data_IF_467124962012
#
_entry.id   IF_467124962012
#
_cell.length_a   1.000
_cell.length_b   1.000
_cell.length_c   1.000
_cell.angle_alpha   90.00
_cell.angle_beta   90.00
_cell.angle_gamma   90.00
#
_symmetry.space_group_name_H-M   'P 1'
#
loop_
_entity.id
_entity.type
_entity.pdbx_description
1 polymer ?
#
# COMPACT_ATOMS: atom_id res chain seq x y z
N UNK A 1 1.41 -12.24 -9.38
CA UNK A 1 1.81 -12.02 -7.86
C UNK A 1 0.21 -12.27 -6.98
N UNK A 2 -0.68 -10.77 -7.47
CA UNK A 2 -1.84 -10.86 -7.44
C UNK A 2 -2.76 -10.57 -8.42
N UNK A 3 -4.24 -11.37 -8.72
CA UNK A 3 -4.67 -11.78 -9.36
C UNK A 3 -6.24 -11.31 -9.02
N UNK A 4 -6.42 -10.69 -9.86
CA UNK A 4 -8.33 -10.70 -9.77
C UNK A 4 -9.00 -10.75 -10.95
N UNK A 5 -10.30 -11.58 -11.08
CA UNK A 5 -10.14 -12.12 -12.26
C UNK A 5 -11.99 -12.11 -12.29
N UNK A 6 -12.51 -11.70 -13.01
CA UNK A 6 -13.80 -11.13 -13.44
C UNK A 6 -14.67 -10.49 -12.13
N UNK A 7 -14.16 -9.71 -11.58
CA UNK A 7 -14.48 -9.45 -9.91
C UNK A 7 -15.56 -8.13 -10.45
N UNK A 8 -16.66 -8.39 -9.96
CA UNK A 8 -17.72 -7.63 -9.44
C UNK A 8 -17.99 -7.50 -8.17
N UNK A 9 -18.19 -5.91 -7.75
CA UNK A 9 -18.70 -5.05 -6.55
C UNK A 9 -19.73 -4.83 -6.78
N UNK A 10 -20.55 -5.17 -5.20
CA UNK A 10 -21.53 -3.70 -4.77
C UNK A 10 -21.57 -3.85 -3.83
N UNK A 11 -21.76 -2.26 -3.11
CA UNK A 11 -21.68 -1.93 -2.20
C UNK A 11 -23.05 -1.02 -1.65
N UNK A 12 -24.00 -1.32 -0.52
CA UNK A 12 -24.87 -1.14 -0.35
C UNK A 12 -25.94 -0.72 -1.03
N UNK A 13 -26.17 -1.70 -2.36
CA UNK A 13 -27.01 -1.61 -3.24
C UNK A 13 -26.38 -1.05 -4.96
N UNK A 14 -25.49 -0.55 -4.23
CA UNK A 14 -24.67 0.44 -5.57
C UNK A 14 -23.87 -0.59 -6.30
N UNK A 15 -23.79 -0.77 -7.62
CA UNK A 15 -22.53 -1.44 -8.63
C UNK A 15 -21.79 -0.54 -8.45
N UNK A 16 -20.28 -0.85 -8.28
CA UNK A 16 -18.98 -0.14 -7.93
C UNK A 16 -18.33 -0.12 -9.34
N UNK A 17 -18.26 -1.71 -9.67
CA UNK A 17 -17.70 -2.23 -11.15
C UNK A 17 -18.18 -3.41 -11.10
N UNK A 18 -18.11 -4.04 -12.43
CA UNK A 18 -18.25 -4.89 -12.70
C UNK A 18 -17.12 -5.95 -13.95
N UNK A 19 -17.22 -7.10 -13.99
CA UNK A 19 -16.14 -8.02 -14.83
C UNK A 19 -14.62 -7.50 -14.90
N UNK A 20 -14.01 -6.98 -13.24
CA UNK A 20 -13.01 -6.45 -13.99
C UNK A 20 -11.71 -7.45 -13.48
N UNK A 21 -11.08 -7.22 -14.47
CA UNK A 21 -9.70 -8.35 -14.48
C UNK A 21 -8.49 -7.13 -14.50
N UNK A 22 -7.65 -7.75 -13.47
CA UNK A 22 -6.30 -7.43 -13.09
C UNK A 22 -5.20 -8.48 -12.94
N UNK A 23 -3.60 -8.13 -13.26
CA UNK A 23 -2.81 -8.57 -12.80
C UNK A 23 -1.39 -8.04 -12.33
N UNK A 24 -1.06 -8.07 -11.02
CA UNK A 24 -0.12 -7.48 -11.13
C UNK A 24 0.91 -8.61 -10.58
N UNK A 25 1.86 -8.43 -11.27
CA UNK A 25 3.48 -9.52 -11.49
C UNK A 25 4.05 -9.10 -10.09
N UNK A 26 5.07 -10.14 -9.88
CA UNK A 26 5.96 -10.08 -9.12
C UNK A 26 7.22 -9.29 -9.60
N UNK A 27 7.83 -7.91 -9.00
CA UNK A 27 8.63 -6.78 -9.62
C UNK A 27 7.97 -5.95 -10.09
N UNK A 28 6.57 -6.01 -9.88
CA UNK A 28 5.64 -4.80 -11.11
C UNK A 28 4.76 -3.53 -10.70
N UNK A 29 4.92 -2.60 -10.42
CA UNK A 29 4.13 -1.60 -10.20
C UNK A 29 2.75 -1.20 -11.46
N UNK A 30 1.68 -1.50 -10.58
CA UNK A 30 0.55 -1.40 -11.19
C UNK A 30 -0.03 -0.27 -10.65
N UNK A 31 -0.79 0.86 -11.40
CA UNK A 31 -1.45 1.99 -10.81
C UNK A 31 -2.96 2.21 -11.38
N UNK A 32 -4.14 1.61 -10.34
CA UNK A 32 -5.48 1.54 -10.93
C UNK A 32 -5.66 3.15 -10.95
N UNK A 33 -6.33 4.26 -11.58
CA UNK A 33 -7.19 5.14 -11.41
C UNK A 33 -8.34 4.98 -11.69
N UNK A 34 -9.34 6.17 -11.62
CA UNK A 34 -10.76 5.91 -11.82
C UNK A 34 -11.10 7.21 -11.50
N UNK A 35 -12.73 7.91 -11.64
CA UNK A 35 -13.58 8.95 -11.07
C UNK A 35 -13.93 8.30 -9.75
N UNK A 36 -13.53 9.84 -8.69
CA UNK A 36 -14.13 9.89 -7.17
C UNK A 36 -15.04 8.64 -6.97
N UNK A 37 -15.32 7.72 -6.17
CA UNK A 37 -16.41 7.09 -5.76
C UNK A 37 -16.72 5.67 -6.63
N UNK A 38 -15.73 5.82 -7.58
CA UNK A 38 -15.87 4.36 -8.93
C UNK A 38 -15.46 3.15 -8.25
N UNK A 39 -14.89 2.93 -7.03
CA UNK A 39 -14.82 1.96 -5.82
C UNK A 39 -13.28 1.51 -5.54
N UNK A 40 -12.15 2.14 -6.14
CA UNK A 40 -10.59 2.43 -5.59
C UNK A 40 -10.30 1.55 -5.11
N UNK A 41 -10.83 1.96 -3.76
CA UNK A 41 -10.12 2.05 -2.63
C UNK A 41 -11.07 0.26 -1.69
N UNK A 42 -12.40 0.18 -2.49
CA UNK A 42 -12.91 -0.68 -2.55
C UNK A 42 -12.20 -1.61 -2.50
N UNK A 43 -11.80 -2.06 -4.17
CA UNK A 43 -10.96 -2.76 -5.10
C UNK A 43 -9.59 -3.19 -3.98
N UNK A 44 -8.94 -2.32 -2.72
CA UNK A 44 -7.77 -2.79 -2.44
C UNK A 44 -8.79 -3.56 -1.00
N UNK A 45 -9.61 -3.11 -1.00
CA UNK A 45 -10.33 -3.52 0.40
C UNK A 45 -10.71 -5.24 -0.07
N UNK A 46 -11.32 -4.94 -1.12
CA UNK A 46 -11.74 -6.84 -1.79
C UNK A 46 -10.51 -7.60 -1.64
N UNK A 47 -9.23 -7.19 -2.11
CA UNK A 47 -8.16 -7.62 -2.27
C UNK A 47 -7.38 -8.52 -0.95
N UNK A 48 -7.57 -7.27 0.02
CA UNK A 48 -7.65 -7.97 1.22
C UNK A 48 -8.59 -8.56 2.34
N UNK A 49 -9.72 -9.02 1.33
CA UNK A 49 -10.66 -9.63 1.59
C UNK A 49 -11.49 -9.03 2.93
N UNK A 50 -11.59 -8.00 2.96
CA UNK A 50 -12.40 -7.32 4.10
C UNK A 50 -14.08 -6.85 3.55
N UNK A 51 -13.80 -6.56 2.35
CA UNK A 51 -15.47 -7.01 1.33
C UNK A 51 -15.26 -7.72 0.26
N UNK A 52 -16.33 -8.51 0.39
CA UNK A 52 -16.77 -9.83 -0.64
C UNK A 52 -16.65 -9.08 -1.94
N UNK A 53 -16.64 -9.92 -2.50
CA UNK A 53 -16.88 -9.64 -3.99
C UNK A 53 -18.53 -10.74 -4.31
N UNK A 54 -19.07 -9.64 -5.07
CA UNK A 54 -20.75 -10.38 -5.75
C UNK A 54 -20.06 -11.56 -6.73
N UNK A 55 -19.59 -11.63 -7.33
CA UNK A 55 -18.87 -12.58 -8.53
C UNK A 55 -17.34 -12.10 -8.78
N UNK A 56 -16.62 -13.39 -9.55
CA UNK A 56 -15.02 -13.12 -9.84
C UNK A 56 -14.55 -13.76 -8.28
N UNK A 57 -12.71 -13.72 -8.71
CA UNK A 57 -12.17 -14.36 -7.78
C UNK A 57 -10.75 -13.47 -7.58
N UNK A 58 -10.29 -13.00 -6.07
CA UNK A 58 -8.59 -13.55 -5.88
C UNK A 58 -7.90 -13.99 -5.94
N UNK A 59 -6.74 -13.85 -6.07
CA UNK A 59 -5.55 -14.85 -5.68
C UNK A 59 -4.63 -14.01 -5.83
N UNK A 60 -3.37 -14.36 -4.16
CA UNK A 60 -2.49 -13.70 -4.13
C UNK A 60 -1.24 -14.96 -3.59
N UNK A 61 -0.23 -15.01 -4.89
CA UNK A 61 0.51 -15.44 -4.81
C UNK A 61 0.17 -17.40 -5.33
N UNK A 62 -0.90 -17.28 -5.95
CA UNK A 62 -1.35 -18.50 -6.38
C UNK A 62 -1.92 -18.61 -5.36
N UNK A 63 -2.23 -18.46 -4.48
CA UNK A 63 -3.84 -18.67 -3.14
C UNK A 63 -4.79 -17.84 -3.63
N UNK A 64 -5.86 -18.74 -3.76
CA UNK A 64 -7.13 -17.90 -3.87
C UNK A 64 -7.75 -17.64 -2.04
N UNK A 65 -7.82 -16.15 -2.20
CA UNK A 65 -8.39 -15.35 -1.12
C UNK A 65 -9.87 -15.88 -0.61
N UNK A 66 -9.84 -16.88 0.20
CA UNK A 66 -11.00 -17.49 0.70
C UNK A 66 -10.56 -17.23 2.64
N UNK A 67 -12.09 -17.36 3.32
CA UNK A 67 -11.93 -17.38 4.97
C UNK A 67 -10.47 -18.14 5.44
N UNK A 68 -10.04 -18.98 4.95
CA UNK A 68 -9.16 -20.07 5.18
C UNK A 68 -7.96 -19.42 4.94
N UNK A 69 -8.12 -18.84 3.49
CA UNK A 69 -6.47 -18.30 3.17
C UNK A 69 -5.95 -16.76 3.67
N UNK A 70 -7.10 -16.52 3.83
CA UNK A 70 -7.16 -14.75 4.07
C UNK A 70 -6.22 -14.49 5.04
N UNK A 71 -5.67 -14.87 6.41
CA UNK A 71 -4.52 -14.60 7.52
C UNK A 71 -3.24 -14.92 6.57
N UNK A 72 -3.18 -15.75 5.83
CA UNK A 72 -1.96 -16.18 5.06
C UNK A 72 -1.48 -15.26 3.83
N UNK A 73 -2.62 -15.02 3.41
CA UNK A 73 -2.49 -13.38 2.28
C UNK A 73 -1.92 -12.39 3.09
N UNK A 74 -2.73 -11.96 4.02
CA UNK A 74 -2.47 -10.94 4.82
C UNK A 74 -1.33 -10.39 5.82
N UNK A 75 -0.67 -11.78 6.03
CA UNK A 75 0.66 -11.85 6.16
C UNK A 75 1.67 -11.51 5.32
N UNK A 76 1.69 -11.86 3.68
CA UNK A 76 2.43 -11.27 2.98
C UNK A 76 2.49 -10.28 2.17
N UNK A 77 1.11 -9.32 2.41
CA UNK A 77 0.74 -8.26 2.52
C UNK A 77 1.05 -7.18 3.14
N UNK A 78 1.37 -5.98 2.48
CA UNK A 78 1.54 -4.57 3.48
C UNK A 78 0.51 -3.64 3.14
N UNK A 79 -0.39 -2.87 3.58
CA UNK A 79 -1.38 -2.19 3.01
C UNK A 79 -0.76 -0.90 3.95
N UNK A 80 -1.15 0.23 3.19
CA UNK A 80 -0.97 1.41 3.00
C UNK A 80 -2.44 2.47 2.74
N UNK A 81 -3.21 2.70 3.76
CA UNK A 81 -4.78 3.16 3.89
C UNK A 81 -4.18 4.79 2.98
N UNK A 82 -5.44 5.74 2.44
CA UNK A 82 -5.48 6.85 2.30
C UNK A 82 -5.19 7.40 3.70
N UNK A 83 -5.86 6.93 4.79
CA UNK A 83 -5.81 7.82 5.93
C UNK A 83 -5.13 6.87 7.12
N UNK A 84 -4.43 6.71 7.57
CA UNK A 84 -3.69 5.71 8.98
C UNK A 84 -3.48 6.94 10.20
N UNK A 85 -4.77 6.59 10.94
CA UNK A 85 -4.67 6.82 12.63
C UNK A 85 -4.02 5.58 13.19
N UNK A 86 -2.35 5.93 13.92
CA UNK A 86 -1.96 5.18 14.41
C UNK A 86 -1.89 5.32 16.31
N UNK A 87 -2.42 4.91 17.02
CA UNK A 87 -2.29 5.00 18.20
C UNK A 87 -0.60 5.37 19.16
N UNK A 88 0.17 6.21 18.88
CA UNK A 88 1.50 6.70 19.27
C UNK A 88 1.44 8.33 19.53
N UNK A 89 2.26 8.22 20.10
CA UNK A 89 2.58 9.84 20.80
C UNK A 89 3.59 9.73 20.11
N UNK A 90 5.17 9.42 19.94
CA UNK A 90 6.23 9.69 18.74
C UNK A 90 6.83 8.76 17.77
N UNK A 91 7.37 9.20 16.59
CA UNK A 91 7.68 8.73 15.64
C UNK A 91 8.26 7.44 15.80
N UNK A 92 9.38 7.55 16.65
CA UNK A 92 9.32 5.77 16.68
C UNK A 92 8.51 5.00 17.34
N UNK A 93 7.81 5.36 18.75
CA UNK A 93 6.76 4.55 18.59
C UNK A 93 6.11 3.57 17.67
N UNK A 94 5.17 4.92 17.05
CA UNK A 94 4.93 4.36 15.46
C UNK A 94 5.67 3.18 15.02
N UNK A 95 6.75 3.80 14.50
CA UNK A 95 7.44 2.88 13.54
C UNK A 95 7.44 1.49 14.30
N UNK A 96 7.65 1.23 15.44
CA UNK A 96 7.49 -0.07 15.68
C UNK A 96 6.29 -0.73 16.21
N UNK A 97 5.00 0.07 15.91
CA UNK A 97 3.88 -0.74 16.35
C UNK A 97 3.49 -1.98 15.26
N UNK A 98 4.15 -2.11 13.93
CA UNK A 98 3.44 -3.21 13.44
C UNK A 98 4.85 -4.67 13.19
N UNK A 99 5.87 -4.02 14.32
CA UNK A 99 6.49 -5.14 14.66
C UNK A 99 6.36 -5.80 15.97
N UNK A 100 5.28 -5.45 16.87
CA UNK A 100 4.58 -6.24 17.42
C UNK A 100 3.61 -6.64 16.98
N UNK A 101 3.01 -7.02 15.95
CA UNK A 101 2.37 -7.31 15.67
C UNK A 101 2.08 -8.90 15.39
N UNK A 102 1.61 -10.03 15.68
CA UNK A 102 1.52 -11.52 15.54
C UNK A 102 1.96 -11.88 13.97
N UNK A 103 1.36 -11.05 13.43
CA UNK A 103 1.76 -10.92 12.10
C UNK A 103 3.37 -11.08 11.52
N UNK A 104 4.17 -10.26 11.93
CA UNK A 104 5.26 -9.77 11.90
C UNK A 104 6.70 -9.72 13.03
N UNK A 105 6.02 -11.29 13.67
CA UNK A 105 7.23 -11.63 14.72
C UNK A 105 8.29 -12.44 14.26
N UNK A 106 8.45 -12.64 12.95
CA UNK A 106 9.41 -13.05 12.30
C UNK A 106 10.41 -11.82 11.56
N UNK A 107 10.35 -10.38 12.01
CA UNK A 107 10.77 -9.21 11.50
C UNK A 107 11.38 -8.58 12.77
N UNK A 108 12.45 -8.20 12.87
CA UNK A 108 13.14 -7.29 13.78
C UNK A 108 13.04 -5.65 12.71
N UNK A 109 12.82 -5.17 13.91
CA UNK A 109 13.42 -2.86 13.64
C UNK A 109 14.53 -3.06 13.27
N UNK A 110 14.70 -2.38 12.04
CA UNK A 110 16.25 -2.17 11.85
C UNK A 110 16.48 -0.67 11.55
N UNK A 111 16.82 0.51 12.18
CA UNK A 111 17.34 1.54 12.02
C UNK A 111 17.97 1.94 11.13
N UNK A 112 18.84 0.98 10.55
CA UNK A 112 19.90 1.31 9.64
C UNK A 112 18.87 1.07 7.84
N UNK A 113 18.22 0.03 7.97
CA UNK A 113 16.74 0.18 6.85
C UNK A 113 16.35 1.24 6.91
N UNK A 114 15.58 1.53 7.90
CA UNK A 114 15.13 2.95 8.17
C UNK A 114 15.60 4.04 7.38
N UNK A 115 16.59 4.24 8.05
CA UNK A 115 17.43 5.57 7.52
C UNK A 115 17.51 5.61 5.81
N UNK A 116 18.14 4.08 5.31
CA UNK A 116 17.93 4.20 3.90
C UNK A 116 16.41 4.09 3.36
N UNK A 117 16.05 4.07 3.72
CA UNK A 117 14.59 4.26 2.87
C UNK A 117 14.22 5.95 3.41
N UNK A 118 14.71 6.47 4.52
CA UNK A 118 14.17 7.82 4.89
C UNK A 118 14.88 8.62 4.14
N UNK A 119 16.49 8.45 3.89
CA UNK A 119 17.03 9.07 2.81
C UNK A 119 16.41 9.47 1.21
N UNK A 120 15.70 8.08 1.12
CA UNK A 120 15.12 7.90 -0.51
C UNK A 120 13.87 8.45 -0.02
N UNK A 121 13.27 9.14 0.47
CA UNK A 121 11.86 9.97 1.15
C UNK A 121 12.75 11.05 1.28
N UNK A 122 13.43 11.67 1.15
CA UNK A 122 14.21 12.70 1.96
C UNK A 122 13.10 12.88 3.81
N UNK A 123 13.31 12.32 4.16
CA UNK A 123 13.34 12.50 5.34
C UNK A 123 14.17 12.79 6.06
N UNK A 124 14.36 13.74 7.18
CA UNK A 124 15.43 14.31 8.31
C UNK A 124 15.73 13.07 9.77
N UNK A 125 16.55 12.23 9.69
CA UNK A 125 16.70 11.29 10.78
C UNK A 125 16.57 12.13 12.51
N UNK A 126 16.19 13.22 12.25
CA UNK A 126 15.92 14.47 13.49
C UNK A 126 13.99 13.88 14.03
N UNK A 127 13.61 13.81 12.81
CA UNK A 127 12.22 13.41 12.91
C UNK A 127 12.06 11.83 13.68
N UNK A 128 12.88 11.01 13.97
CA UNK A 128 12.58 10.15 14.32
C UNK A 128 12.31 10.06 15.84
N UNK A 129 12.87 11.15 16.92
CA UNK A 129 12.19 11.40 18.04
C UNK A 129 11.05 12.65 18.33
N UNK A 130 10.51 12.78 17.22
CA UNK A 130 9.38 13.93 16.97
C UNK A 130 7.90 13.37 17.94
N UNK A 131 7.54 13.91 17.85
CA UNK A 131 5.98 13.66 18.63
C UNK A 131 5.41 13.47 16.90
N UNK A 132 4.28 12.37 16.69
CA UNK A 132 3.50 12.80 15.73
C UNK A 132 2.69 13.79 15.11
N UNK A 133 2.20 14.38 16.16
CA UNK A 133 1.26 15.42 15.96
C UNK A 133 2.50 16.77 15.61
N UNK A 134 3.68 16.69 15.43
CA UNK A 134 4.41 17.98 15.06
C UNK A 134 4.38 17.55 13.81
N UNK A 135 4.03 16.03 13.08
CA UNK A 135 5.02 16.54 11.59
C UNK A 135 3.43 16.67 10.63
N UNK A 136 4.05 17.53 9.73
CA UNK A 136 3.46 18.29 8.07
C UNK A 136 2.48 16.59 7.64
N UNK A 137 1.61 16.87 7.44
CA UNK A 137 0.66 15.39 6.76
C UNK A 137 1.44 14.72 5.84
N UNK A 138 2.69 15.62 4.77
CA UNK A 138 3.62 14.96 4.24
C UNK A 138 4.57 13.53 4.49
N UNK A 139 5.17 14.66 5.93
CA UNK A 139 5.76 13.92 6.85
C UNK A 139 5.35 12.25 7.22
N UNK A 140 4.24 12.65 7.77
CA UNK A 140 3.52 11.72 8.11
C UNK A 140 3.52 10.27 7.03
N UNK A 141 3.00 10.57 6.22
CA UNK A 141 2.84 9.85 5.07
C UNK A 141 3.55 9.26 4.40
N UNK A 142 5.13 9.93 4.44
CA UNK A 142 6.29 9.50 3.99
C UNK A 142 6.59 8.37 4.87
N UNK A 143 6.79 8.49 6.04
CA UNK A 143 6.99 7.99 7.09
C UNK A 143 5.78 6.31 7.30
N UNK A 144 4.60 6.70 7.16
CA UNK A 144 3.56 5.42 7.20
C UNK A 144 3.97 4.54 5.53
N UNK A 145 4.98 5.05 4.71
CA UNK A 145 5.54 4.65 3.54
C UNK A 145 6.64 4.04 4.19
N UNK A 146 7.59 4.21 4.29
CA UNK A 146 8.81 4.08 4.80
C UNK A 146 8.31 2.60 5.97
N UNK A 147 7.47 2.28 7.02
CA UNK A 147 7.11 1.84 7.92
C UNK A 147 7.05 0.19 7.36
N UNK A 148 5.92 0.34 6.21
CA UNK A 148 5.18 -0.85 4.77
C UNK A 148 6.35 -0.97 4.12
N UNK A 149 7.70 -0.10 4.11
CA UNK A 149 8.58 -0.90 3.07
C UNK A 149 9.98 -1.66 3.65
N UNK A 150 9.48 -1.15 5.13
CA UNK A 150 10.52 -1.79 6.10
C UNK A 150 10.06 -3.30 6.19
N UNK A 151 8.72 -3.56 6.11
CA UNK A 151 8.17 -4.88 6.67
C UNK A 151 8.49 -6.05 5.45
N UNK A 152 8.85 -5.92 4.36
CA UNK A 152 9.74 -6.68 3.41
C UNK A 152 8.06 -7.40 2.84
N UNK A 153 6.94 -7.15 2.80
CA UNK A 153 6.04 -7.91 2.15
C UNK A 153 6.28 -8.32 0.50
N UNK A 154 5.92 -9.39 0.50
CA UNK A 154 5.67 -9.66 -1.10
C UNK A 154 4.57 -8.61 -1.88
N UNK A 155 3.76 -8.09 -1.60
CA UNK A 155 2.71 -7.27 -2.21
C UNK A 155 2.49 -6.46 -1.20
N UNK A 156 2.71 -5.04 -1.52
CA UNK A 156 2.34 -3.56 -1.51
C UNK A 156 1.00 -2.97 -1.92
N UNK A 157 -0.36 -2.90 -1.23
CA UNK A 157 -1.42 -2.34 -1.71
C UNK A 157 -1.19 -0.85 -1.20
N UNK A 158 -1.49 0.28 -2.07
CA UNK A 158 -1.11 1.63 -1.20
C UNK A 158 -2.64 2.34 -1.73
N UNK A 159 -3.00 2.98 -0.91
CA UNK A 159 -4.92 3.88 -1.29
C UNK A 159 -4.13 5.29 -1.69
N UNK A 160 -3.91 6.03 -2.16
CA UNK A 160 -4.14 7.29 -2.30
C UNK A 160 -2.51 8.15 -1.94
N UNK A 161 -1.30 7.11 -1.95
CA UNK A 161 0.03 7.39 -1.53
C UNK A 161 1.02 8.62 -1.54
N UNK A 162 -0.12 9.57 -2.53
CA UNK A 162 0.68 10.90 -2.76
C UNK A 162 -0.48 12.14 -2.33
N UNK A 163 -1.61 11.57 -2.25
CA UNK A 163 -2.71 12.72 -1.84
C UNK A 163 -2.30 13.83 -0.92
N UNK A 164 -1.52 14.07 -0.29
CA UNK A 164 -0.67 15.00 1.28
C UNK A 164 0.40 15.63 0.33
N UNK A 165 0.78 15.36 -0.26
CA UNK A 165 2.67 15.68 -1.05
C UNK A 165 2.79 16.55 -2.17
N UNK A 166 3.65 17.12 -1.98
CA UNK A 166 4.11 18.09 -3.50
C UNK A 166 4.71 17.40 -4.17
N UNK A 167 5.25 18.09 -5.70
CA UNK A 167 5.37 17.26 -6.55
C UNK A 167 6.72 16.59 -5.97
N UNK A 168 7.96 17.21 -5.67
CA UNK A 168 9.36 16.65 -5.36
C UNK A 168 9.25 15.39 -4.19
N UNK A 169 8.29 14.84 -3.80
CA UNK A 169 7.43 13.99 -2.19
C UNK A 169 7.07 12.93 -3.36
N UNK A 170 6.20 13.10 -4.09
CA UNK A 170 5.50 12.28 -5.30
C UNK A 170 6.59 11.69 -5.69
N UNK A 171 8.18 12.81 -6.66
CA UNK A 171 9.01 11.58 -7.03
C UNK A 171 10.19 10.90 -5.91
N UNK A 172 10.08 11.17 -4.56
CA UNK A 172 10.82 10.37 -3.94
C UNK A 172 9.46 9.38 -3.58
N UNK A 173 8.88 9.21 -3.51
CA UNK A 173 7.58 7.59 -3.03
C UNK A 173 7.53 7.15 -4.26
N UNK A 174 7.76 7.55 -5.53
CA UNK A 174 7.86 6.80 -7.01
C UNK A 174 9.40 6.42 -7.22
N UNK A 175 10.34 6.38 -6.55
CA UNK A 175 11.54 6.33 -6.42
C UNK A 175 11.62 5.12 -4.94
N UNK A 176 10.40 5.33 -3.87
CA UNK A 176 10.20 4.15 -3.26
C UNK A 176 10.03 2.81 -3.75
N UNK A 177 8.63 2.83 -4.50
CA UNK A 177 8.17 2.02 -5.34
C UNK A 177 9.04 1.63 -5.97
N UNK A 178 9.64 2.18 -6.80
CA UNK A 178 10.86 1.32 -7.87
C UNK A 178 11.68 0.63 -7.04
N UNK A 179 11.90 1.05 -6.21
CA UNK A 179 13.31 0.61 -5.27
C UNK A 179 12.78 -0.66 -4.43
N UNK A 180 11.33 -1.12 -4.18
CA UNK A 180 10.70 -2.18 -3.88
C UNK A 180 10.39 -3.08 -4.99
N UNK A 181 9.81 -2.74 -6.17
CA UNK A 181 9.72 -3.34 -7.08
C UNK A 181 10.67 -3.91 -7.93
N UNK A 182 11.71 -3.26 -7.94
CA UNK A 182 13.39 -4.08 -8.08
C UNK A 182 13.99 -5.49 -7.03
N UNK A 183 13.16 -5.22 -5.88
CA UNK A 183 13.32 -6.41 -4.73
C UNK A 183 12.63 -7.66 -4.96
N UNK A 184 11.60 -7.07 -6.23
CA UNK A 184 10.32 -8.21 -6.58
C UNK A 184 9.12 -7.83 -5.72
N UNK A 185 9.20 -6.98 -4.91
CA UNK A 185 7.54 -6.63 -4.12
C UNK A 185 6.96 -6.48 -5.94
N UNK A 186 5.52 -6.91 -5.50
CA UNK A 186 4.48 -6.12 -6.33
C UNK A 186 3.89 -5.38 -6.07
N UNK A 187 3.41 -4.49 -6.29
CA UNK A 187 2.78 -3.02 -5.69
C UNK A 187 2.01 -2.84 -6.87
N UNK A 188 0.43 -2.79 -6.00
CA UNK A 188 -0.81 -1.98 -6.41
C UNK A 188 -1.31 -0.97 -5.58
N UNK A 189 -1.10 0.37 -6.38
CA UNK A 189 -2.08 1.60 -5.92
C UNK A 189 -2.92 2.16 -6.48
N UNK A 190 -3.19 3.19 -5.65
CA UNK A 190 -4.36 3.85 -6.54
C UNK A 190 -4.16 5.37 -6.51
N UNK A 191 -3.82 5.80 -7.68
CA UNK A 191 -4.09 7.24 -7.45
C UNK A 191 -4.63 7.86 -8.75
N UNK A 192 -4.75 9.15 -8.39
CA UNK A 192 -5.04 10.02 -9.44
C UNK A 192 -3.99 11.36 -10.08
N UNK A 193 -2.60 11.01 -9.20
CA UNK A 193 -1.59 12.43 -9.67
C UNK A 193 -1.06 11.85 -10.96
N UNK A 194 -1.04 12.64 -11.80
CA UNK A 194 -0.49 12.70 -12.98
C UNK A 194 1.38 11.90 -13.52
N UNK A 195 2.03 12.68 -12.46
CA UNK A 195 3.54 12.18 -12.17
C UNK A 195 3.53 10.77 -11.83
N UNK A 196 3.09 10.21 -10.74
CA UNK A 196 2.81 9.05 -9.88
C UNK A 196 2.32 7.77 -11.41
N UNK A 197 1.41 8.36 -11.86
CA UNK A 197 0.79 7.47 -12.85
C UNK A 197 1.98 6.90 -13.99
N UNK A 198 2.76 8.27 -14.34
CA UNK A 198 3.72 7.97 -15.47
C UNK A 198 4.67 7.05 -14.33
N UNK A 199 5.09 7.39 -13.28
CA UNK A 199 6.13 6.83 -13.09
C UNK A 199 5.73 5.17 -12.93
N UNK A 200 4.81 4.50 -12.88
CA UNK A 200 4.27 3.50 -12.81
C UNK A 200 4.40 2.71 -13.90
N UNK A 201 4.27 0.94 -13.76
CA UNK A 201 4.64 0.11 -15.12
C UNK A 201 3.38 -0.25 -16.02
N UNK A 202 2.05 0.00 -15.70
CA UNK A 202 1.24 -0.02 -15.78
C UNK A 202 0.09 0.60 -15.18
N UNK A 203 -0.45 1.61 -15.95
CA UNK A 203 -1.92 2.09 -15.33
C UNK A 203 -3.26 1.37 -16.23
N UNK A 204 -4.21 1.65 -14.95
CA UNK A 204 -5.52 0.44 -15.50
C UNK A 204 -6.15 1.35 -14.81
N UNK A 205 -7.69 1.43 -15.57
CA UNK A 205 -8.78 2.60 -15.46
C UNK A 205 -9.93 1.63 -14.66
N UNK A 206 -10.36 2.04 -13.66
CA UNK A 206 -11.74 1.22 -12.73
C UNK A 206 -13.21 1.73 -13.64
#
# INVERSE_FOLDING_TARGET
MLKIESATLRLGGRLLFRDFSLEVRAGKWVCVTGESGCGKTSLLRAALGFLPLESGRVSVGGEELTERTVERIRKRTAYVPQELFLPAESVEEMLHLPFHLKANRDKDFSEEKLLRFWKLLGLERDLFHRKVVQLSGGQRQRIILSMAAMLDKRLLLADEPTSALDEDSVGRVSALFRCLTARGTAVLSVSHNRAFLEACDQVVKL
#
